data_IF_695613123659
#
_entry.id   IF_695613123659
#
_cell.length_a   1.000
_cell.length_b   1.000
_cell.length_c   1.000
_cell.angle_alpha   90.00
_cell.angle_beta   90.00
_cell.angle_gamma   90.00
#
_symmetry.space_group_name_H-M   'P 1'
#
loop_
_entity.id
_entity.type
_entity.pdbx_description
1 polymer ?
#
# COMPACT_ATOMS: atom_id res chain seq x y z
N UNK A 1 -16.74 43.28 -26.33
CA UNK A 1 -16.06 43.26 -24.74
C UNK A 1 -15.84 41.81 -24.30
N UNK A 2 -14.81 41.75 -24.17
CA UNK A 2 -14.52 40.57 -23.13
C UNK A 2 -14.76 39.39 -23.16
N UNK A 3 -15.03 38.72 -23.81
CA UNK A 3 -15.21 37.35 -24.00
C UNK A 3 -13.70 36.64 -23.59
N UNK A 4 -13.44 36.58 -22.00
CA UNK A 4 -12.65 36.19 -20.62
C UNK A 4 -13.15 35.44 -20.24
N UNK A 5 -13.36 33.98 -19.67
CA UNK A 5 -12.80 33.57 -19.37
C UNK A 5 -13.05 31.76 -19.77
N UNK A 6 -11.91 30.96 -20.33
CA UNK A 6 -12.42 29.64 -20.25
C UNK A 6 -11.37 28.61 -19.24
N UNK A 7 -10.82 29.11 -18.48
CA UNK A 7 -9.86 27.92 -17.62
C UNK A 7 -9.73 28.89 -16.05
N UNK A 8 -10.51 28.22 -15.50
CA UNK A 8 -10.63 28.38 -13.52
C UNK A 8 -9.28 27.36 -13.14
N UNK A 9 -8.09 27.56 -12.85
CA UNK A 9 -6.92 26.87 -12.41
C UNK A 9 -7.44 26.15 -12.18
N UNK A 10 -6.87 24.35 -11.89
CA UNK A 10 -6.77 23.18 -11.71
C UNK A 10 -6.02 23.71 -10.26
N UNK A 11 -6.45 23.34 -9.22
CA UNK A 11 -6.64 22.68 -8.07
C UNK A 11 -6.44 21.08 -7.94
N UNK A 12 -5.72 20.28 -8.05
CA UNK A 12 -5.87 18.73 -7.91
C UNK A 12 -6.12 18.15 -6.69
N UNK A 13 -7.47 18.65 -6.20
CA UNK A 13 -7.92 18.13 -4.57
C UNK A 13 -8.16 16.90 -4.83
N UNK A 14 -7.10 15.80 -4.00
CA UNK A 14 -6.71 14.86 -3.07
C UNK A 14 -8.41 13.61 -4.18
N UNK A 15 -7.20 12.69 -5.19
CA UNK A 15 -6.95 11.67 -5.12
C UNK A 15 -6.46 10.91 -4.11
N UNK A 16 -7.45 10.18 -3.26
CA UNK A 16 -7.18 9.38 -2.04
C UNK A 16 -6.28 8.38 -2.62
N UNK A 17 -4.95 8.50 -2.83
CA UNK A 17 -3.94 7.27 -3.06
C UNK A 17 -4.69 5.99 -1.96
N UNK A 18 -4.86 4.78 -2.65
CA UNK A 18 -5.14 3.80 -1.83
C UNK A 18 -3.50 3.20 -1.80
N UNK A 19 -3.20 3.39 -0.82
CA UNK A 19 -1.50 2.78 -0.35
C UNK A 19 -1.58 1.17 -0.37
N UNK A 20 -1.82 1.07 -1.70
CA UNK A 20 -1.14 -0.40 -2.26
C UNK A 20 0.26 -0.89 -2.45
N UNK A 21 0.69 0.30 -1.91
CA UNK A 21 2.50 0.05 -1.60
C UNK A 21 3.42 -0.19 -1.04
N UNK A 22 4.48 -0.44 -0.88
CA UNK A 22 4.91 -1.11 0.84
C UNK A 22 5.54 0.74 1.48
N UNK A 23 4.99 0.45 2.89
CA UNK A 23 5.40 1.63 4.23
C UNK A 23 6.51 2.25 3.89
N UNK A 24 7.69 1.41 3.41
CA UNK A 24 9.04 1.81 3.78
C UNK A 24 9.30 2.23 2.26
N UNK A 25 9.01 1.90 1.35
CA UNK A 25 10.13 2.29 0.19
C UNK A 25 9.35 2.80 -1.08
N UNK A 26 7.99 3.06 -0.72
CA UNK A 26 6.70 3.37 -1.03
C UNK A 26 6.75 3.37 -3.30
N UNK A 27 7.97 2.41 -3.37
CA UNK A 27 7.64 1.67 -4.79
C UNK A 27 7.07 0.58 -5.06
N UNK A 28 7.20 -0.31 -4.02
CA UNK A 28 6.56 -1.65 -4.68
C UNK A 28 5.64 -1.48 -4.17
N UNK A 29 4.51 -1.53 -5.22
CA UNK A 29 3.27 -1.95 -5.30
C UNK A 29 3.05 -3.66 -5.05
N UNK A 30 2.10 -3.62 -3.89
CA UNK A 30 1.70 -5.01 -3.19
C UNK A 30 0.43 -5.47 -3.57
N UNK A 31 0.85 -6.37 -4.45
CA UNK A 31 -0.69 -7.05 -4.89
C UNK A 31 -1.26 -8.09 -3.81
N UNK A 32 -2.94 -7.72 -4.16
CA UNK A 32 -3.63 -8.50 -3.06
C UNK A 32 -2.94 -10.35 -3.06
N UNK A 33 -2.36 -10.65 -4.34
CA UNK A 33 -1.79 -12.29 -4.51
C UNK A 33 -0.21 -12.26 -4.72
N UNK A 34 -0.01 -11.19 -4.50
CA UNK A 34 1.73 -10.96 -4.75
C UNK A 34 2.25 -11.51 -3.25
N UNK A 35 3.66 -11.34 -3.53
CA UNK A 35 4.41 -12.09 -1.99
C UNK A 35 4.53 -10.46 -1.53
N UNK A 36 4.02 -10.12 -0.18
CA UNK A 36 3.39 -9.50 0.77
C UNK A 36 3.52 -9.82 2.36
N UNK A 37 4.00 -8.90 3.12
CA UNK A 37 4.30 -9.19 4.61
C UNK A 37 3.23 -8.21 4.81
N UNK A 38 2.68 -8.85 6.19
CA UNK A 38 1.42 -7.73 6.58
C UNK A 38 1.95 -8.04 8.23
N UNK A 39 1.44 -6.58 9.18
CA UNK A 39 1.26 -6.88 10.66
C UNK A 39 -0.36 -6.76 10.66
N UNK A 40 -0.24 -7.50 12.47
CA UNK A 40 -1.53 -7.23 12.77
C UNK A 40 -1.96 -5.99 12.86
N UNK A 41 -1.38 -4.91 12.58
CA UNK A 41 -1.76 -3.46 12.21
C UNK A 41 -1.90 -3.08 10.67
N UNK A 42 -2.16 -4.32 9.95
CA UNK A 42 -2.46 -3.88 8.62
C UNK A 42 -1.33 -3.10 7.66
N UNK A 43 -0.25 -2.86 8.43
CA UNK A 43 1.00 -2.65 7.58
C UNK A 43 1.53 -2.89 6.60
N UNK A 44 1.81 -2.89 5.82
CA UNK A 44 1.87 -3.82 4.62
C UNK A 44 3.59 -3.10 3.97
N UNK A 45 4.43 -4.31 3.87
CA UNK A 45 5.68 -4.45 3.61
C UNK A 45 6.40 -5.38 2.44
N UNK A 46 7.31 -4.76 1.21
CA UNK A 46 7.48 -5.97 0.83
C UNK A 46 8.26 -7.04 0.89
N UNK A 47 8.04 -8.08 0.46
CA UNK A 47 9.55 -8.96 1.15
C UNK A 47 11.00 -8.81 1.14
N UNK A 48 11.60 -7.76 0.40
CA UNK A 48 12.73 -7.43 0.51
C UNK A 48 12.78 -6.29 1.56
N UNK A 49 11.92 -5.29 1.95
CA UNK A 49 12.05 -4.32 2.87
C UNK A 49 11.63 -5.21 4.78
N UNK A 50 10.38 -6.36 4.34
CA UNK A 50 10.71 -7.44 5.32
C UNK A 50 11.69 -8.03 5.82
N UNK A 51 12.07 -8.45 5.03
CA UNK A 51 13.71 -9.17 5.42
C UNK A 51 14.74 -8.39 5.69
N UNK A 52 14.65 -7.12 5.04
CA UNK A 52 16.25 -6.02 5.84
C UNK A 52 15.75 -5.70 7.20
N UNK A 53 14.09 -5.77 7.75
CA UNK A 53 13.87 -5.34 8.99
C UNK A 53 14.14 -6.97 10.27
N UNK A 54 13.83 -7.96 9.39
CA UNK A 54 14.30 -9.07 10.40
C UNK A 54 13.04 -9.46 11.15
N UNK A 55 11.66 -9.21 9.65
CA UNK A 55 10.40 -9.49 10.28
C UNK A 55 10.05 -9.00 11.22
N UNK A 56 10.26 -7.53 11.63
CA UNK A 56 9.60 -6.85 12.70
C UNK A 56 9.48 -5.23 11.99
N UNK A 57 7.86 -4.85 12.32
CA UNK A 57 7.33 -4.08 11.96
C UNK A 57 7.96 -2.80 12.79
N UNK A 58 8.58 -1.85 11.80
CA UNK A 58 9.17 -0.25 12.64
C UNK A 58 8.50 0.55 13.02
N UNK A 59 6.40 0.72 12.43
CA UNK A 59 5.89 1.12 13.06
C UNK A 59 5.59 0.77 13.93
N UNK A 60 4.95 -0.50 14.15
CA UNK A 60 4.42 -1.23 14.69
C UNK A 60 4.89 -2.11 16.50
N UNK A 61 6.23 -2.26 15.82
CA UNK A 61 7.17 -3.35 16.49
C UNK A 61 6.39 -4.79 16.55
N UNK A 62 5.47 -4.70 15.46
CA UNK A 62 4.89 -6.49 15.54
C UNK A 62 5.59 -7.52 14.63
N UNK A 63 5.23 -8.49 14.53
CA UNK A 63 5.71 -9.33 13.81
C UNK A 63 5.33 -8.95 12.30
N UNK A 64 6.11 -9.10 11.46
CA UNK A 64 5.89 -8.63 9.99
C UNK A 64 5.26 -10.77 9.08
N UNK A 65 4.42 -11.08 9.08
CA UNK A 65 3.97 -12.09 8.79
C UNK A 65 3.27 -11.91 7.04
N UNK A 66 3.63 -13.29 6.08
CA UNK A 66 3.47 -13.64 4.67
C UNK A 66 1.33 -13.01 4.64
N UNK A 67 1.20 -12.24 3.66
CA UNK A 67 0.31 -11.98 3.85
C UNK A 67 -0.91 -13.35 3.23
N UNK A 68 -1.87 -13.66 3.99
CA UNK A 68 -2.47 -14.91 3.23
C UNK A 68 -3.34 -14.63 2.47
N UNK A 69 -2.62 -15.31 0.92
CA UNK A 69 -3.47 -14.96 -0.36
C UNK A 69 -5.00 -15.68 -0.35
N UNK A 70 -5.55 -14.90 -1.04
CA UNK A 70 -6.84 -15.55 -1.03
C UNK A 70 -6.89 -16.57 -2.18
N UNK A 71 -6.87 -18.05 -1.52
CA UNK A 71 -7.22 -18.88 -1.69
C UNK A 71 -9.20 -18.56 -1.91
N UNK A 72 -9.52 -18.78 -3.09
CA UNK A 72 -10.97 -18.84 -3.51
C UNK A 72 -11.10 -20.09 -2.59
N UNK A 73 -12.11 -19.69 -1.41
CA UNK A 73 -12.35 -20.26 -0.51
C UNK A 73 -12.47 -21.80 -1.03
N UNK A 74 -11.74 -22.45 -0.02
CA UNK A 74 -12.53 -24.07 -0.19
C UNK A 74 -13.66 -24.39 0.29
N UNK A 75 -15.02 -24.26 -0.42
CA UNK A 75 -16.10 -24.13 -0.05
C UNK A 75 -16.13 -25.91 0.94
N UNK A 76 -15.97 -25.48 2.43
CA UNK A 76 -16.76 -27.21 2.93
C UNK A 76 -18.43 -27.05 2.68
#
# INVERSE_FOLDING_TARGET
MGWSQPYEGGEPVMALEMRNRCERCETVVLAADGPARICSYECSFCVGCADALGSICPNCGGELVPRPRRFAAVSG
#
